data_IF_596321659858
#
_entry.id   IF_596321659858
#
_cell.length_a   1.000
_cell.length_b   1.000
_cell.length_c   1.000
_cell.angle_alpha   90.00
_cell.angle_beta   90.00
_cell.angle_gamma   90.00
#
_symmetry.space_group_name_H-M   'P 1'
#
loop_
_entity.id
_entity.type
_entity.pdbx_description
1 polymer ?
#
# COMPACT_ATOMS: atom_id res chain seq x y z
N UNK A 1 20.16 -16.03 19.50
CA UNK A 1 19.54 -15.29 20.18
C UNK A 1 18.16 -14.92 19.17
N UNK A 2 17.28 -15.81 18.39
CA UNK A 2 15.85 -15.65 17.61
C UNK A 2 15.07 -14.97 17.83
N UNK A 3 15.18 -13.20 17.51
CA UNK A 3 14.27 -12.17 18.44
C UNK A 3 12.96 -12.40 17.18
N UNK A 4 11.86 -13.75 17.29
CA UNK A 4 11.04 -14.06 16.85
C UNK A 4 9.47 -12.99 17.00
N UNK A 5 9.14 -12.50 16.43
CA UNK A 5 8.31 -11.30 16.75
C UNK A 5 7.80 -11.76 17.86
N UNK A 6 7.22 -10.89 19.48
CA UNK A 6 6.69 -11.10 20.27
C UNK A 6 4.66 -12.00 19.51
N UNK A 7 4.15 -12.85 20.41
CA UNK A 7 3.16 -13.90 20.54
C UNK A 7 1.73 -12.64 20.31
N UNK A 8 2.06 -11.35 20.87
CA UNK A 8 1.10 -10.38 20.81
C UNK A 8 0.50 -9.63 19.69
N UNK A 9 1.29 -10.04 18.33
CA UNK A 9 1.56 -9.46 16.87
C UNK A 9 0.63 -10.28 15.91
N UNK A 10 1.24 -11.62 16.22
CA UNK A 10 0.02 -12.48 15.53
C UNK A 10 -1.22 -12.31 15.15
N UNK A 11 -2.29 -11.96 15.73
CA UNK A 11 -3.51 -11.80 15.24
C UNK A 11 -4.27 -10.34 14.68
N UNK A 12 -3.61 -9.55 14.30
CA UNK A 12 -4.34 -8.10 14.01
C UNK A 12 -3.84 -7.69 12.64
N UNK A 13 -2.81 -8.62 12.04
CA UNK A 13 -2.56 -8.08 10.54
C UNK A 13 -3.01 -9.40 9.81
N UNK A 14 -3.63 -9.20 8.90
CA UNK A 14 -4.00 -10.11 7.68
C UNK A 14 -3.37 -9.71 6.38
N UNK A 15 -2.26 -10.82 5.73
CA UNK A 15 -1.95 -9.79 4.33
C UNK A 15 -2.87 -10.50 3.37
N UNK A 16 -3.57 -10.21 2.66
CA UNK A 16 -4.69 -10.83 1.35
C UNK A 16 -3.95 -10.89 0.09
N UNK A 17 -3.19 -12.23 -0.27
CA UNK A 17 -2.62 -12.50 -1.28
C UNK A 17 -2.98 -13.10 -2.70
N UNK A 18 -2.83 -12.02 -3.43
CA UNK A 18 -2.87 -12.72 -4.98
C UNK A 18 -1.74 -12.51 -5.53
N UNK A 19 -1.85 -13.34 -7.34
CA UNK A 19 -0.98 -13.55 -7.84
C UNK A 19 0.16 -12.75 -8.22
N UNK A 20 0.10 -11.36 -8.58
CA UNK A 20 1.01 -9.88 -8.66
C UNK A 20 0.57 -9.18 -7.34
N UNK A 21 -0.52 -8.90 -6.48
CA UNK A 21 -0.36 -7.81 -5.19
C UNK A 21 -1.22 -8.52 -4.53
N UNK A 22 -0.44 -7.82 -2.87
CA UNK A 22 -0.78 -8.41 -2.15
C UNK A 22 -1.28 -6.98 -1.22
N UNK A 23 -2.42 -7.00 -0.22
CA UNK A 23 -3.40 -5.37 0.67
C UNK A 23 -3.78 -6.57 1.95
N UNK A 24 -3.60 -5.48 2.95
CA UNK A 24 -3.51 -5.59 4.41
C UNK A 24 -4.53 -5.50 4.79
N UNK A 25 -5.52 -6.30 5.75
CA UNK A 25 -6.52 -5.99 6.51
C UNK A 25 -6.48 -5.76 8.17
N UNK A 26 -6.43 -4.78 8.88
CA UNK A 26 -5.65 -4.59 10.18
C UNK A 26 -7.04 -4.86 10.73
N UNK A 27 -6.84 -5.66 12.25
CA UNK A 27 -7.81 -5.77 12.49
C UNK A 27 -7.39 -5.18 13.86
N UNK A 28 -8.22 -4.01 14.63
CA UNK A 28 -8.88 -3.30 15.88
C UNK A 28 -10.00 -3.76 16.35
N UNK A 29 -9.30 -4.71 17.82
CA UNK A 29 -10.80 -4.91 18.12
C UNK A 29 -11.90 -5.75 17.64
N UNK A 30 -12.57 -5.54 17.65
CA UNK A 30 -14.00 -6.16 16.71
C UNK A 30 -14.23 -5.23 14.95
N UNK A 31 -13.05 -4.67 14.98
CA UNK A 31 -13.47 -3.92 13.49
C UNK A 31 -12.50 -4.22 12.80
N UNK A 32 -12.54 -4.21 11.32
CA UNK A 32 -11.89 -4.36 10.44
C UNK A 32 -11.48 -3.18 9.26
N UNK A 33 -9.86 -2.85 8.98
CA UNK A 33 -10.07 -1.60 8.13
C UNK A 33 -8.87 -2.53 7.18
N UNK A 34 -8.64 -1.42 5.62
CA UNK A 34 -7.79 -2.49 4.79
C UNK A 34 -7.13 -1.12 4.23
N UNK A 35 -5.80 -1.49 3.97
CA UNK A 35 -4.55 -1.11 3.64
C UNK A 35 -5.00 -1.57 2.29
N UNK A 36 -5.39 -0.90 0.84
CA UNK A 36 -5.87 -1.14 -0.65
C UNK A 36 -6.69 -2.20 -0.72
N UNK A 37 -7.64 -2.46 -1.80
CA UNK A 37 -8.06 -3.15 -2.20
C UNK A 37 -7.84 -4.35 -3.03
N UNK A 38 -7.13 -3.98 -3.75
CA UNK A 38 -6.40 -5.61 -4.61
C UNK A 38 -7.00 -5.09 -5.90
N UNK A 39 -6.30 -5.91 -6.83
CA UNK A 39 -6.74 -6.07 -7.94
C UNK A 39 -7.64 -7.27 -8.53
N UNK A 40 -7.72 -7.79 -9.63
CA UNK A 40 -8.99 -9.14 -10.02
C UNK A 40 -9.04 -9.91 -9.18
N UNK A 41 -10.28 -9.62 -9.06
CA UNK A 41 -10.63 -11.10 -8.38
C UNK A 41 -10.55 -11.04 -6.85
N UNK A 42 -9.45 -9.74 -6.22
CA UNK A 42 -9.43 -8.96 -4.77
C UNK A 42 -10.35 -8.92 -3.46
N UNK A 43 -11.88 -9.07 -3.98
CA UNK A 43 -13.06 -9.13 -3.47
C UNK A 43 -12.97 -10.65 -2.25
N UNK A 44 -13.20 -11.67 -3.97
CA UNK A 44 -13.22 -12.70 -3.48
C UNK A 44 -12.20 -13.36 -2.73
N UNK A 45 -10.67 -12.91 -3.11
CA UNK A 45 -9.39 -12.99 -1.93
C UNK A 45 -9.71 -13.00 -1.08
N UNK A 46 -10.19 -11.41 -0.55
CA UNK A 46 -10.57 -10.88 0.73
C UNK A 46 -11.54 -11.67 1.42
N UNK A 47 -12.53 -12.28 0.93
CA UNK A 47 -13.73 -13.16 1.30
C UNK A 47 -13.06 -14.35 2.16
N UNK A 48 -12.10 -15.09 1.52
CA UNK A 48 -11.55 -16.27 1.73
C UNK A 48 -10.84 -16.06 2.71
N UNK A 49 -10.05 -14.72 2.88
CA UNK A 49 -8.67 -14.87 3.46
C UNK A 49 -9.58 -14.34 5.21
N UNK A 50 -10.54 -13.33 4.90
CA UNK A 50 -11.16 -13.27 6.41
C UNK A 50 -12.05 -14.67 7.15
N UNK A 51 -12.53 -15.39 6.37
CA UNK A 51 -13.36 -16.86 6.80
C UNK A 51 -12.36 -17.72 7.41
N UNK A 52 -10.65 -18.32 6.88
CA UNK A 52 -9.96 -18.69 6.92
C UNK A 52 -9.41 -18.20 8.75
N UNK A 53 -9.56 -16.88 8.80
CA UNK A 53 -9.14 -16.37 10.32
C UNK A 53 -10.69 -16.20 11.18
N UNK A 54 -11.83 -16.68 10.61
CA UNK A 54 -13.33 -16.37 11.38
C UNK A 54 -13.01 -14.73 11.42
N UNK A 55 -12.78 -13.88 10.67
CA UNK A 55 -12.71 -12.19 10.92
C UNK A 55 -14.03 -11.92 10.17
N UNK A 56 -15.01 -12.89 9.48
CA UNK A 56 -15.87 -12.41 8.17
C UNK A 56 -17.22 -12.42 9.36
N UNK A 57 -17.49 -12.16 10.68
CA UNK A 57 -17.80 -11.79 11.47
C UNK A 57 -17.86 -10.45 11.87
N UNK A 58 -16.59 -9.87 11.86
CA UNK A 58 -16.15 -8.40 12.18
C UNK A 58 -16.46 -7.14 10.87
N UNK A 59 -17.56 -6.04 11.29
CA UNK A 59 -17.40 -5.07 9.55
C UNK A 59 -16.13 -4.76 9.21
N UNK A 60 -16.11 -4.29 7.94
CA UNK A 60 -15.27 -3.73 7.92
C UNK A 60 -15.73 -2.33 7.87
N UNK A 61 -14.90 -1.63 8.21
CA UNK A 61 -15.21 -0.03 8.70
C UNK A 61 -14.54 1.33 7.72
N UNK A 62 -13.36 0.53 7.14
CA UNK A 62 -12.69 1.79 5.91
C UNK A 62 -11.55 1.07 5.36
N UNK A 63 -11.24 1.52 4.49
CA UNK A 63 -10.77 1.52 3.36
C UNK A 63 -9.49 2.64 3.00
N UNK A 64 -8.33 2.17 3.45
CA UNK A 64 -7.20 3.34 3.10
C UNK A 64 -6.32 3.25 2.08
N UNK A 65 -6.13 3.87 1.35
CA UNK A 65 -5.25 3.69 -0.08
C UNK A 65 -4.25 3.98 -0.50
N UNK A 66 -3.35 3.44 -0.58
CA UNK A 66 -1.98 3.95 -0.62
C UNK A 66 -1.51 5.34 -1.81
N UNK A 67 -2.07 4.65 -3.15
CA UNK A 67 -1.78 5.70 -4.22
C UNK A 67 -3.34 5.45 -5.38
N UNK A 68 -3.12 5.80 -6.30
CA UNK A 68 -4.15 5.62 -7.62
C UNK A 68 -4.12 4.70 -8.62
N UNK A 69 -2.92 3.07 -8.75
CA UNK A 69 -2.83 2.42 -9.56
C UNK A 69 -3.72 1.80 -9.52
N UNK A 70 -4.67 1.10 -10.82
CA UNK A 70 -5.74 0.32 -10.62
C UNK A 70 -5.48 -1.30 -9.80
N UNK A 71 -4.60 -1.87 -9.59
CA UNK A 71 -4.51 -2.94 -8.56
C UNK A 71 -4.26 -2.63 -7.68
N UNK A 72 -4.14 -1.25 -7.00
CA UNK A 72 -4.70 -0.96 -5.46
C UNK A 72 -6.34 -0.81 -5.46
N UNK A 73 -6.95 -0.05 -6.27
CA UNK A 73 -7.71 0.74 -6.23
C UNK A 73 -9.04 0.09 -6.81
N UNK A 74 -9.14 -1.06 -7.58
CA UNK A 74 -10.08 -1.81 -8.81
C UNK A 74 -11.58 -2.25 -7.67
N UNK A 75 -11.41 -2.49 -6.61
CA UNK A 75 -12.35 -3.49 -5.13
C UNK A 75 -12.66 -1.96 -4.69
N UNK A 76 -11.99 -0.82 -4.25
CA UNK A 76 -12.36 0.28 -3.40
C UNK A 76 -13.69 0.29 -3.19
N UNK A 77 -14.33 1.12 -4.17
CA UNK A 77 -15.91 1.15 -4.30
C UNK A 77 -16.68 -0.20 -4.40
N UNK A 78 -16.68 -0.85 -4.46
CA UNK A 78 -17.22 -2.10 -4.61
C UNK A 78 -16.83 -2.35 -2.80
N UNK A 79 -15.90 -2.69 -2.18
CA UNK A 79 -15.92 -3.07 -1.39
C UNK A 79 -16.54 -1.95 0.07
N UNK A 80 -16.46 -0.57 -0.58
CA UNK A 80 -16.95 0.56 0.45
C UNK A 80 -18.84 0.21 0.27
N UNK A 81 -19.22 0.40 -0.65
CA UNK A 81 -20.83 -0.12 -0.94
C UNK A 81 -21.12 -0.75 -0.20
N UNK A 82 -20.35 -2.72 -0.02
CA UNK A 82 -20.89 -3.20 0.00
C UNK A 82 -20.65 -3.56 1.53
N UNK A 83 -19.64 -3.30 2.39
CA UNK A 83 -19.62 -3.10 3.85
C UNK A 83 -20.34 -1.86 4.54
N UNK A 84 -20.20 -0.47 3.63
CA UNK A 84 -20.83 0.60 4.25
C UNK A 84 -19.55 0.80 4.89
N UNK A 85 -17.86 1.06 4.46
CA UNK A 85 -16.68 1.24 4.93
C UNK A 85 -16.31 2.79 4.07
N UNK A 86 -16.10 3.67 4.84
CA UNK A 86 -15.25 5.14 4.72
C UNK A 86 -13.98 4.82 3.67
N UNK A 87 -14.05 5.74 2.67
CA UNK A 87 -12.33 5.41 1.66
C UNK A 87 -12.10 7.11 2.77
N UNK A 88 -10.26 6.68 2.73
CA UNK A 88 -9.38 7.54 2.80
C UNK A 88 -8.64 7.34 1.92
N UNK A 89 -8.07 8.58 1.31
CA UNK A 89 -6.62 8.45 0.02
C UNK A 89 -6.00 9.81 -0.20
N UNK A 90 -4.99 9.59 -0.56
CA UNK A 90 -3.82 10.51 -0.82
C UNK A 90 -5.00 11.76 -2.09
N UNK A 91 -4.51 12.70 -1.27
CA UNK A 91 -4.82 14.26 -1.99
C UNK A 91 -4.16 14.23 -3.70
N UNK A 92 -3.40 14.18 -3.81
CA UNK A 92 -2.77 14.40 -4.78
C UNK A 92 -2.92 13.22 -5.94
N UNK A 93 -3.66 12.19 -5.75
CA UNK A 93 -4.29 11.03 -6.37
C UNK A 93 -5.97 11.15 -6.78
N UNK A 94 -6.27 12.37 -6.92
CA UNK A 94 -7.88 12.30 -6.39
C UNK A 94 -7.72 11.77 -7.75
N UNK A 95 -7.63 12.34 -9.34
CA UNK A 95 -7.92 12.52 -10.20
C UNK A 95 -7.87 10.68 -11.04
N UNK A 96 -6.75 9.97 -10.19
CA UNK A 96 -7.18 8.86 -10.59
C UNK A 96 -8.34 8.02 -10.14
N UNK A 97 -8.66 8.47 -8.78
CA UNK A 97 -9.99 7.80 -8.05
C UNK A 97 -11.05 8.19 -8.93
N UNK A 98 -11.21 9.50 -9.61
CA UNK A 98 -12.13 9.98 -10.39
C UNK A 98 -12.05 9.28 -12.20
N UNK A 99 -10.97 8.33 -12.18
CA UNK A 99 -11.04 7.57 -12.92
C UNK A 99 -10.11 8.05 -14.43
N UNK A 100 -9.12 8.88 -14.28
CA UNK A 100 -8.42 9.75 -14.91
C UNK A 100 -7.50 9.29 -14.46
N UNK A 101 -6.42 8.85 -15.74
CA UNK A 101 -4.93 8.69 -15.46
C UNK A 101 -4.22 9.91 -16.30
N UNK A 102 -3.05 10.44 -15.61
CA UNK A 102 -2.48 11.72 -16.24
C UNK A 102 -1.04 11.26 -15.87
N UNK A 103 -0.33 10.42 -16.21
CA UNK A 103 0.80 9.96 -15.63
C UNK A 103 1.34 10.81 -16.75
N UNK A 104 3.03 11.06 -16.53
CA UNK A 104 3.27 12.07 -17.67
C UNK A 104 5.15 10.70 -17.82
N UNK A 105 5.88 11.01 -18.86
CA UNK A 105 6.99 10.26 -19.39
C UNK A 105 6.95 8.94 -19.78
N UNK A 106 7.50 8.18 -18.97
CA UNK A 106 7.68 6.12 -19.33
C UNK A 106 6.29 6.18 -18.61
N UNK A 107 5.73 6.36 -17.55
CA UNK A 107 4.28 5.90 -16.95
C UNK A 107 3.03 6.20 -18.21
N UNK A 108 3.24 6.82 -19.06
CA UNK A 108 2.31 6.92 -20.07
C UNK A 108 1.45 5.67 -20.42
N UNK A 109 2.53 4.38 -20.31
CA UNK A 109 2.76 3.24 -20.72
C UNK A 109 1.37 2.70 -19.98
N UNK A 110 1.77 2.53 -18.62
CA UNK A 110 0.65 2.65 -17.51
C UNK A 110 -0.86 2.97 -17.35
N UNK A 111 -0.44 4.44 -18.00
CA UNK A 111 -1.64 5.24 -17.86
C UNK A 111 -3.10 4.84 -19.03
N UNK A 112 -2.24 4.30 -20.32
CA UNK A 112 -2.69 3.39 -21.40
C UNK A 112 -3.43 2.44 -20.99
N UNK A 113 -2.72 1.37 -20.55
CA UNK A 113 -3.67 0.13 -19.96
C UNK A 113 -4.54 0.64 -18.83
N UNK A 114 -4.41 1.39 -17.90
CA UNK A 114 -5.28 2.02 -17.18
C UNK A 114 -6.54 2.40 -17.75
N UNK A 115 -6.56 3.23 -19.22
CA UNK A 115 -7.45 3.96 -19.27
C UNK A 115 -8.42 2.92 -20.63
N UNK A 116 -7.46 1.64 -21.11
CA UNK A 116 -8.38 0.71 -21.46
C UNK A 116 -8.67 -0.62 -20.45
N UNK A 117 -8.24 -0.48 -19.60
CA UNK A 117 -8.68 -2.13 -18.77
C UNK A 117 -9.80 -1.70 -17.32
N UNK A 118 -9.76 0.22 -17.23
CA UNK A 118 -11.03 0.07 -16.20
C UNK A 118 -12.20 -0.21 -16.78
N UNK A 119 -12.36 0.17 -18.03
CA UNK A 119 -14.25 0.18 -18.49
C UNK A 119 -14.46 -1.56 -18.62
N UNK A 120 -13.11 -2.43 -19.04
CA UNK A 120 -13.28 -3.58 -19.48
C UNK A 120 -13.20 -4.63 -17.69
N UNK A 121 -12.37 -3.73 -17.22
CA UNK A 121 -12.34 -4.68 -15.61
C UNK A 121 -13.45 -4.18 -14.36
N UNK A 122 -14.43 -3.29 -15.13
CA UNK A 122 -15.76 -2.48 -14.09
C UNK A 122 -14.95 -1.79 -12.82
N UNK A 123 -14.14 -0.96 -13.56
CA UNK A 123 -13.92 -0.11 -12.27
C UNK A 123 -14.95 1.28 -12.02
N UNK A 124 -14.90 1.31 -10.71
CA UNK A 124 -15.93 2.16 -10.17
C UNK A 124 -15.27 3.19 -9.88
N UNK A 125 -15.53 4.62 -10.29
CA UNK A 125 -15.45 6.00 -9.84
C UNK A 125 -15.30 6.07 -8.77
N UNK A 126 -14.34 6.57 -7.60
CA UNK A 126 -15.15 6.79 -6.23
C UNK A 126 -14.63 8.25 -5.77
N UNK A 127 -15.01 8.70 -4.66
CA UNK A 127 -14.87 10.42 -4.12
C UNK A 127 -14.23 9.96 -2.60
N UNK A 128 -13.03 10.09 -2.27
CA UNK A 128 -12.75 9.44 -1.08
C UNK A 128 -13.93 10.16 0.31
N UNK A 129 -14.34 9.68 1.16
CA UNK A 129 -14.93 10.35 2.17
C UNK A 129 -13.90 11.41 2.85
N UNK A 130 -12.06 10.83 3.63
CA UNK A 130 -11.29 11.49 3.50
C UNK A 130 -9.85 11.52 2.99
N UNK A 131 -9.82 13.35 2.40
CA UNK A 131 -8.45 12.98 1.71
C UNK A 131 -7.35 13.20 2.92
N UNK A 132 -6.50 12.28 2.14
CA UNK A 132 -4.76 12.53 3.20
C UNK A 132 -4.15 13.54 2.33
N UNK A 133 -3.28 14.19 3.91
CA UNK A 133 -2.23 14.64 3.30
C UNK A 133 -0.91 13.98 4.48
N UNK A 134 0.03 14.46 4.01
CA UNK A 134 1.40 14.51 4.88
C UNK A 134 1.18 14.63 6.01
N UNK A 135 1.83 13.38 7.20
CA UNK A 135 1.36 13.56 8.90
C UNK A 135 -0.03 13.30 9.38
N UNK A 136 -0.76 13.46 8.68
CA UNK A 136 -2.61 13.19 8.93
C UNK A 136 -2.30 11.95 9.88
N UNK A 137 -3.14 11.93 11.15
CA UNK A 137 -3.26 10.61 11.90
C UNK A 137 -4.72 10.15 11.23
N UNK A 138 -4.53 9.21 11.00
CA UNK A 138 -5.91 8.15 10.84
C UNK A 138 -6.30 7.49 12.42
N UNK A 139 -7.28 7.61 12.89
CA UNK A 139 -7.45 6.68 14.32
C UNK A 139 -8.21 5.22 14.26
N UNK A 140 -7.51 4.52 13.71
CA UNK A 140 -7.20 3.55 13.82
C UNK A 140 -5.71 2.15 14.02
N UNK A 141 -6.05 1.25 14.47
CA UNK A 141 -5.09 0.20 14.82
C UNK A 141 -3.86 0.97 15.66
N UNK A 142 -4.39 1.88 16.57
CA UNK A 142 -4.06 2.57 17.38
C UNK A 142 -3.03 3.57 17.05
N UNK A 143 -3.44 4.08 15.46
CA UNK A 143 -3.06 5.32 14.95
C UNK A 143 -1.88 4.69 13.63
N UNK A 144 -2.50 5.21 12.42
CA UNK A 144 -1.78 5.10 11.62
C UNK A 144 -1.43 6.64 11.14
N UNK A 145 -0.03 7.09 10.87
CA UNK A 145 0.31 8.28 10.66
C UNK A 145 0.72 7.98 8.67
N UNK A 146 -0.21 8.83 7.71
CA UNK A 146 0.17 8.97 6.53
C UNK A 146 1.60 9.48 6.55
N UNK A 147 2.27 9.36 5.65
CA UNK A 147 3.59 9.55 5.50
C UNK A 147 3.51 9.86 3.54
N UNK A 148 4.02 11.21 3.38
CA UNK A 148 4.05 11.06 1.80
C UNK A 148 5.48 10.97 1.36
N UNK A 149 5.00 9.66 0.08
CA UNK A 149 6.37 8.95 -0.32
C UNK A 149 6.25 9.06 -1.44
N UNK A 150 6.72 10.22 -2.49
CA UNK A 150 6.32 10.55 -3.98
C UNK A 150 7.28 9.68 -4.68
N UNK A 151 6.78 9.53 -5.87
CA UNK A 151 7.70 8.65 -7.04
C UNK A 151 6.99 7.80 -7.74
N UNK A 152 6.31 6.78 -6.95
CA UNK A 152 5.58 5.75 -7.78
C UNK A 152 4.18 6.39 -8.87
N UNK A 153 3.55 7.53 -7.47
CA UNK A 153 2.56 8.37 -8.47
C UNK A 153 3.36 9.36 -7.46
N UNK A 154 2.44 10.80 -7.67
CA UNK A 154 2.82 12.18 -7.30
C UNK A 154 2.22 12.00 -5.86
N UNK A 155 1.00 11.14 -5.55
CA UNK A 155 0.14 11.22 -4.16
C UNK A 155 0.82 9.51 -3.41
N UNK A 156 1.66 9.01 -3.97
CA UNK A 156 2.02 7.62 -2.99
C UNK A 156 2.04 8.25 -1.92
N UNK A 157 1.78 7.28 -0.99
CA UNK A 157 1.56 7.00 0.39
C UNK A 157 1.71 5.64 1.01
N UNK A 158 2.69 5.85 2.47
CA UNK A 158 2.93 5.05 3.24
C UNK A 158 1.94 5.17 4.47
N UNK A 159 1.81 3.96 5.70
CA UNK A 159 1.32 4.20 6.15
C UNK A 159 2.16 3.88 7.61
N UNK A 160 2.76 4.82 8.40
CA UNK A 160 3.46 4.15 10.05
C UNK A 160 2.86 4.17 10.79
N UNK A 161 2.88 2.98 12.06
CA UNK A 161 2.35 2.67 13.17
C UNK A 161 3.54 2.89 14.44
N UNK A 162 3.40 3.91 14.83
CA UNK A 162 4.30 4.01 15.67
C UNK A 162 4.40 3.00 16.86
N UNK A 163 3.34 2.85 17.25
CA UNK A 163 3.24 2.17 18.46
C UNK A 163 3.70 0.29 17.96
N UNK A 164 3.81 -0.14 16.86
CA UNK A 164 4.60 -1.41 16.25
C UNK A 164 5.89 -1.12 15.16
N UNK A 165 6.29 -0.18 15.23
CA UNK A 165 7.14 0.25 14.50
C UNK A 165 7.09 -0.13 13.35
N UNK A 166 6.41 -0.27 12.88
CA UNK A 166 5.61 -1.19 11.03
C UNK A 166 5.56 -0.02 10.18
N UNK A 167 5.56 -0.21 8.80
CA UNK A 167 5.39 0.61 7.84
C UNK A 167 4.62 -0.04 7.04
N UNK A 168 3.45 0.18 6.57
CA UNK A 168 2.37 0.11 4.91
C UNK A 168 3.27 0.84 3.85
N UNK A 169 4.54 -0.03 3.27
CA UNK A 169 4.97 1.16 2.36
C UNK A 169 4.67 1.40 0.78
N UNK A 170 3.39 0.51 0.63
CA UNK A 170 2.65 0.58 -0.61
C UNK A 170 3.90 0.21 -1.45
N UNK A 171 3.76 0.61 -2.71
CA UNK A 171 4.77 0.31 -3.94
C UNK A 171 5.98 0.97 -4.01
N UNK A 172 6.32 1.89 -2.67
CA UNK A 172 7.64 2.35 -2.40
C UNK A 172 8.33 1.95 -3.22
N UNK A 173 8.37 0.29 -3.23
CA UNK A 173 9.59 -0.41 -3.65
C UNK A 173 8.51 -2.06 -3.80
N UNK A 174 9.58 -3.16 -4.65
CA UNK A 174 9.09 -4.35 -4.25
C UNK A 174 9.97 -5.01 -3.61
N UNK A 175 9.51 -6.45 -2.75
CA UNK A 175 10.75 -7.51 -2.22
C UNK A 175 9.75 -8.39 -2.90
N UNK A 176 10.91 -8.97 -3.29
CA UNK A 176 10.83 -10.88 -4.56
C UNK A 176 12.71 -11.30 -4.43
N UNK A 177 12.28 -12.54 -4.02
CA UNK A 177 13.33 -12.85 -4.37
C UNK A 177 15.01 -13.04 -3.42
N UNK A 178 14.96 -12.68 -2.57
CA UNK A 178 15.70 -12.25 -1.43
C UNK A 178 16.24 -10.17 -2.12
N UNK A 179 15.54 -9.99 -2.41
CA UNK A 179 16.03 -8.19 -2.75
C UNK A 179 14.85 -7.24 -2.66
N UNK A 180 15.17 -6.20 -2.40
CA UNK A 180 14.36 -5.15 -2.90
C UNK A 180 15.17 -4.68 -3.82
N UNK A 181 13.35 -4.05 -4.23
CA UNK A 181 14.12 -3.08 -6.16
C UNK A 181 12.76 -2.13 -6.12
N UNK A 182 13.66 -1.08 -7.01
CA UNK A 182 12.77 -0.29 -7.36
C UNK A 182 11.30 -0.61 -8.51
N UNK A 183 10.06 -0.44 -8.42
CA UNK A 183 9.28 -0.53 -9.40
C UNK A 183 10.09 -0.42 -10.81
N UNK A 184 9.30 -0.64 -12.00
CA UNK A 184 9.84 -0.20 -12.95
C UNK A 184 9.34 0.81 -13.25
N UNK A 185 10.21 1.49 -14.08
CA UNK A 185 9.89 3.05 -14.57
C UNK A 185 8.66 3.13 -15.34
N UNK A 186 8.06 2.24 -16.27
CA UNK A 186 6.58 2.45 -16.86
C UNK A 186 5.56 2.69 -15.84
N UNK A 187 5.49 1.78 -14.70
CA UNK A 187 4.96 2.38 -13.26
C UNK A 187 5.47 3.65 -12.30
N UNK A 188 6.12 4.42 -12.86
CA UNK A 188 6.78 5.41 -12.14
C UNK A 188 6.69 6.68 -12.88
N UNK A 189 5.47 7.68 -12.11
CA UNK A 189 5.36 8.92 -12.44
C UNK A 189 5.97 10.29 -12.07
N UNK A 190 7.08 9.99 -11.06
CA UNK A 190 7.81 11.04 -10.35
C UNK A 190 8.89 10.19 -10.17
N UNK A 191 9.64 9.36 -11.13
CA UNK A 191 11.06 8.19 -10.00
C UNK A 191 12.10 9.01 -9.68
N UNK A 192 12.28 10.35 -10.36
CA UNK A 192 13.37 11.53 -9.49
C UNK A 192 13.54 11.50 -7.63
N UNK A 193 11.85 11.28 -7.35
CA UNK A 193 11.30 11.72 -6.09
C UNK A 193 11.87 10.34 -5.30
N UNK A 194 12.09 8.93 -5.56
CA UNK A 194 11.73 7.94 -5.30
C UNK A 194 12.73 7.41 -4.34
N UNK A 195 14.31 8.34 -4.45
CA UNK A 195 15.32 8.31 -3.33
C UNK A 195 15.11 8.93 -2.02
N UNK A 196 14.97 10.54 -2.07
CA UNK A 196 14.47 11.22 -1.01
C UNK A 196 13.39 10.27 -0.45
N UNK A 197 12.06 9.80 -1.05
CA UNK A 197 11.03 8.86 -0.05
C UNK A 197 11.36 7.87 0.38
N UNK A 198 12.35 6.91 -0.24
CA UNK A 198 13.49 6.16 0.43
C UNK A 198 13.98 6.49 2.08
N UNK A 199 14.60 7.40 1.68
CA UNK A 199 15.17 8.22 2.93
C UNK A 199 14.64 8.59 3.88
N UNK A 200 13.08 8.98 3.42
CA UNK A 200 12.39 9.55 4.74
C UNK A 200 11.54 8.65 4.69
N UNK A 201 11.19 7.22 4.31
CA UNK A 201 10.54 6.02 4.96
C UNK A 201 11.63 5.46 5.90
N UNK A 202 13.14 5.57 5.75
CA UNK A 202 13.68 4.78 6.76
C UNK A 202 14.41 5.86 7.67
N UNK A 203 13.96 6.83 7.86
CA UNK A 203 14.15 7.96 9.32
C UNK A 203 13.07 7.75 10.03
N UNK A 204 12.44 6.74 9.89
CA UNK A 204 11.15 6.38 11.03
C UNK A 204 11.77 5.24 11.46
N UNK A 205 11.53 4.92 12.99
CA UNK A 205 11.68 4.15 13.74
C UNK A 205 11.06 2.56 13.57
N UNK A 206 11.31 1.66 12.82
CA UNK A 206 11.13 0.47 12.04
C UNK A 206 11.66 -0.89 12.45
N UNK A 207 11.11 -1.82 12.81
CA UNK A 207 11.53 -3.42 13.01
C UNK A 207 10.66 -3.86 12.23
N UNK A 208 9.64 -3.40 11.15
CA UNK A 208 9.36 -4.04 9.75
C UNK A 208 8.69 -3.16 8.72
N UNK A 209 8.97 -3.65 7.39
CA UNK A 209 8.28 -3.23 6.32
C UNK A 209 7.42 -3.66 5.51
N UNK A 210 6.09 -3.49 5.36
CA UNK A 210 5.22 -4.33 4.07
C UNK A 210 4.56 -3.73 3.06
N UNK A 211 5.27 -4.11 1.92
CA UNK A 211 5.25 -3.88 0.57
C UNK A 211 3.56 -4.29 0.07
N UNK A 212 3.62 -3.83 -0.96
CA UNK A 212 2.35 -4.92 -1.28
C UNK A 212 2.66 -5.73 -2.47
N UNK A 213 3.74 -5.09 -2.94
CA UNK A 213 4.29 -6.03 -4.27
C UNK A 213 5.78 -6.96 -3.20
N UNK A 214 5.13 -8.11 -2.69
CA UNK A 214 6.49 -9.19 -2.00
C UNK A 214 6.16 -10.68 -2.07
N UNK A 215 6.94 -11.55 -1.91
CA UNK A 215 7.18 -12.97 -1.43
C UNK A 215 6.99 -12.96 -0.07
N UNK A 216 6.44 -14.23 0.28
CA UNK A 216 6.14 -14.54 1.80
C UNK A 216 7.09 -14.22 3.31
N UNK A 217 8.02 -13.04 3.36
CA UNK A 217 8.65 -13.11 3.81
C UNK A 217 8.74 -12.44 5.14
N UNK A 218 8.65 -12.27 6.23
CA UNK A 218 8.03 -11.57 7.56
C UNK A 218 9.16 -10.38 7.32
N UNK A 219 7.94 -9.42 8.04
CA UNK A 219 8.60 -8.16 7.77
C UNK A 219 9.65 -7.25 8.32
N UNK A 220 10.42 -7.66 9.25
CA UNK A 220 11.79 -7.77 9.56
C UNK A 220 12.80 -7.44 7.76
N UNK A 221 12.67 -8.81 7.15
CA UNK A 221 13.19 -9.33 6.35
C UNK A 221 12.76 -8.32 5.28
N UNK A 222 11.80 -7.94 4.95
CA UNK A 222 11.40 -6.92 4.13
C UNK A 222 12.21 -5.53 4.43
N UNK A 223 12.52 -5.21 5.65
CA UNK A 223 12.97 -3.94 6.23
C UNK A 223 14.22 -4.28 5.99
N UNK A 224 15.09 -5.50 6.12
CA UNK A 224 16.83 -5.20 5.43
C UNK A 224 16.95 -5.18 4.41
N UNK A 225 16.10 -5.93 3.54
CA UNK A 225 16.00 -5.90 2.00
C UNK A 225 15.91 -4.12 1.56
N UNK A 226 15.34 -3.71 2.29
CA UNK A 226 14.71 -2.07 2.29
C UNK A 226 15.53 -1.14 2.70
N UNK A 227 16.48 -1.61 3.72
CA UNK A 227 17.56 -0.82 4.25
C UNK A 227 18.79 -1.17 3.29
N UNK A 228 19.24 -1.63 2.75
CA UNK A 228 20.11 -2.55 1.67
C UNK A 228 19.84 -1.93 0.36
N UNK A 229 18.46 -1.70 0.01
CA UNK A 229 17.63 -0.30 -1.35
C UNK A 229 18.44 0.50 -1.43
N UNK A 230 18.08 1.80 0.20
CA UNK A 230 18.99 2.80 0.59
C UNK A 230 20.04 2.98 -0.01
N UNK A 231 20.31 2.14 0.71
CA UNK A 231 22.56 2.09 0.89
C UNK A 231 22.56 1.83 -0.88
N UNK A 232 21.92 1.29 -1.52
CA UNK A 232 22.74 1.62 -3.10
C UNK A 232 22.45 2.54 -3.84
N UNK A 233 21.15 3.20 -3.39
CA UNK A 233 20.48 4.40 -3.69
C UNK A 233 21.49 5.74 -3.57
N UNK A 234 21.57 5.32 -1.85
CA UNK A 234 22.46 6.86 -1.49
C UNK A 234 24.35 6.64 -2.23
N UNK A 235 24.62 5.58 -2.64
CA UNK A 235 25.76 5.56 -3.26
C UNK A 235 26.13 5.69 -4.61
N UNK A 236 24.99 5.53 -5.01
CA UNK A 236 24.47 6.37 -6.81
C UNK A 236 24.98 7.90 -6.70
N UNK A 237 24.19 8.32 -5.69
CA UNK A 237 24.00 9.74 -5.68
C UNK A 237 25.17 10.62 -5.50
N UNK A 238 26.06 9.60 -4.41
CA UNK A 238 27.63 10.01 -4.45
C UNK A 238 28.65 10.04 -5.75
N UNK A 239 28.35 9.64 -6.75
CA UNK A 239 29.18 8.90 -7.81
C UNK A 239 28.52 9.92 -8.85
N UNK A 240 27.68 10.53 -9.19
CA UNK A 240 27.45 11.72 -10.25
C UNK A 240 27.82 13.49 -9.67
#
# INVERSE_FOLDING_TARGET
MTNAMNPTEEGTILQVRAPAINFYVLRDREELYLIDAGFIGGLRLLQRALARRSWNRFPIRGVIVTHGHLDHILNVKTIARRYGAWIAAPRLDAEQYAGKSNYPGKARVAQWLETFGRPILGFQRFTPDRLLDDGDMLDVWQGLKAVHLPGHTGGHMGYYAPERRLLFSGDLFVSYRGAARLPPDIFNSEPQQIPASVHAALAYDLEGVLPNHCDPSPPAEHLRRFRALGSRLAARNSSD
#
